data_IF_139089350352
#
_entry.id   IF_139089350352
#
_cell.length_a   1.000
_cell.length_b   1.000
_cell.length_c   1.000
_cell.angle_alpha   90.00
_cell.angle_beta   90.00
_cell.angle_gamma   90.00
#
_symmetry.space_group_name_H-M   'P 1'
#
loop_
_entity.id
_entity.type
_entity.pdbx_description
1 polymer ?
#
# COMPACT_ATOMS: atom_id res chain seq x y z
N UNK A 1 12.37 6.41 1.83
CA UNK A 1 13.12 5.47 1.27
C UNK A 1 13.85 5.85 -0.27
N UNK A 2 12.28 6.86 -1.16
CA UNK A 2 13.30 7.38 -1.97
C UNK A 2 14.72 7.92 -2.37
N UNK A 3 15.12 8.61 -1.33
CA UNK A 3 16.62 8.84 -1.72
C UNK A 3 17.72 8.01 -1.32
N UNK A 4 17.57 6.85 -0.53
CA UNK A 4 18.05 5.66 -0.21
C UNK A 4 18.26 4.94 -1.75
N UNK A 5 17.29 4.84 -2.55
CA UNK A 5 17.11 3.79 -3.66
C UNK A 5 18.28 5.35 -4.96
N UNK A 6 18.01 6.37 -4.46
CA UNK A 6 19.00 7.23 -5.29
C UNK A 6 20.25 6.60 -5.29
N UNK A 7 20.76 7.04 -4.07
CA UNK A 7 21.73 7.01 -3.49
C UNK A 7 22.59 5.37 -3.97
N UNK A 8 21.41 4.49 -3.54
CA UNK A 8 22.08 2.99 -4.54
C UNK A 8 22.18 2.96 -5.58
N UNK A 9 21.54 4.16 -6.20
CA UNK A 9 21.60 4.18 -7.77
C UNK A 9 20.70 2.82 -9.15
N UNK A 10 19.99 2.65 -8.36
CA UNK A 10 18.49 2.12 -8.74
C UNK A 10 18.20 2.13 -9.59
N UNK A 11 17.57 2.06 -11.00
CA UNK A 11 17.91 2.48 -12.32
C UNK A 11 15.84 2.36 -12.88
N UNK A 12 15.70 1.31 -12.46
CA UNK A 12 14.35 1.05 -12.22
C UNK A 12 13.52 0.54 -11.01
N UNK A 13 12.58 1.08 -10.30
CA UNK A 13 11.10 1.09 -9.61
C UNK A 13 10.22 0.63 -9.89
N UNK A 14 9.53 -0.47 -9.80
CA UNK A 14 8.30 -1.17 -9.65
C UNK A 14 7.48 -1.01 -8.25
N UNK A 15 6.16 -0.41 -8.14
CA UNK A 15 6.02 -0.50 -6.91
C UNK A 15 4.22 -0.46 -7.46
N UNK A 16 3.67 -1.19 -6.33
CA UNK A 16 2.18 -1.75 -6.25
C UNK A 16 0.96 -0.67 -5.99
N UNK A 17 1.36 -0.59 -5.11
CA UNK A 17 0.08 0.52 -4.16
C UNK A 17 1.19 2.26 -3.97
N UNK A 18 0.48 3.05 -4.10
CA UNK A 18 1.06 4.74 -3.66
C UNK A 18 0.84 4.89 -2.37
N UNK A 19 1.49 5.58 -2.07
CA UNK A 19 0.83 5.65 -0.40
C UNK A 19 -0.40 6.67 -0.17
N UNK A 20 -1.23 6.36 0.42
CA UNK A 20 -1.91 7.50 0.80
C UNK A 20 -2.04 8.29 2.23
N UNK A 21 -0.94 8.09 2.67
CA UNK A 21 -0.33 9.10 3.98
C UNK A 21 0.17 10.16 3.15
N UNK A 22 -0.53 11.21 3.50
CA UNK A 22 -0.03 13.00 3.39
C UNK A 22 1.48 13.17 3.43
N UNK A 23 1.72 12.16 4.74
CA UNK A 23 3.56 12.82 5.09
C UNK A 23 4.11 11.44 4.77
N UNK A 24 4.14 11.02 3.90
CA UNK A 24 5.41 9.61 2.99
C UNK A 24 4.49 9.55 1.69
N UNK A 25 3.79 10.82 0.68
CA UNK A 25 3.43 10.62 -0.79
C UNK A 25 4.94 11.54 -1.44
N UNK A 26 4.87 11.32 -2.27
CA UNK A 26 5.85 12.53 -3.16
C UNK A 26 6.84 11.08 -3.61
N UNK A 27 7.42 10.06 -3.22
CA UNK A 27 8.29 9.16 -3.58
C UNK A 27 8.30 8.80 -4.99
N UNK A 28 7.81 8.16 -5.60
CA UNK A 28 7.21 8.34 -7.07
C UNK A 28 8.09 9.77 -7.98
N UNK A 29 7.55 11.02 -7.19
CA UNK A 29 8.08 12.26 -8.11
C UNK A 29 9.70 12.15 -8.21
N UNK A 30 9.98 11.85 -6.58
CA UNK A 30 11.06 12.18 -6.38
C UNK A 30 12.43 10.95 -7.13
N UNK A 31 11.96 10.19 -6.90
CA UNK A 31 12.57 8.81 -8.59
C UNK A 31 12.53 9.46 -9.56
N UNK A 32 11.51 9.30 -10.01
CA UNK A 32 11.41 10.47 -11.76
C UNK A 32 12.35 11.58 -11.54
N UNK A 33 11.73 12.38 -10.54
CA UNK A 33 12.73 13.54 -10.73
C UNK A 33 14.29 13.14 -10.92
N UNK A 34 14.93 12.07 -10.23
CA UNK A 34 16.53 11.88 -10.56
C UNK A 34 16.78 10.89 -11.74
N UNK A 35 15.80 10.99 -12.25
CA UNK A 35 15.80 10.40 -13.67
C UNK A 35 15.61 8.31 -13.87
N UNK A 36 14.67 7.84 -12.39
CA UNK A 36 14.46 6.59 -12.49
C UNK A 36 13.62 6.15 -13.21
N UNK A 37 13.32 5.18 -13.73
CA UNK A 37 12.08 5.05 -14.54
C UNK A 37 11.21 4.17 -13.47
N UNK A 38 9.94 4.94 -13.36
CA UNK A 38 9.79 4.22 -12.24
C UNK A 38 7.61 4.02 -12.97
N UNK A 39 7.13 2.72 -12.73
CA UNK A 39 6.05 2.17 -12.97
C UNK A 39 4.95 2.25 -11.99
N UNK A 40 4.00 2.17 -11.71
CA UNK A 40 2.74 1.75 -10.73
C UNK A 40 1.93 0.78 -11.30
N UNK A 41 1.53 -0.20 -10.07
CA UNK A 41 0.28 -0.50 -10.24
C UNK A 41 0.45 -1.99 -10.45
N UNK A 42 1.79 -2.73 -10.59
CA UNK A 42 2.06 -4.21 -10.59
C UNK A 42 1.65 -4.82 -9.36
N UNK A 43 0.66 -5.92 -9.79
CA UNK A 43 0.20 -6.36 -9.07
C UNK A 43 -0.76 -5.83 -7.55
N UNK A 44 -1.53 -4.41 -7.78
CA UNK A 44 -1.91 -3.72 -6.64
C UNK A 44 -2.77 -4.31 -6.13
N UNK A 45 -3.97 -4.74 -6.72
CA UNK A 45 -4.92 -6.04 -6.03
C UNK A 45 -4.42 -6.70 -5.08
N UNK A 46 -3.45 -7.64 -5.06
CA UNK A 46 -2.87 -8.44 -4.66
C UNK A 46 -2.06 -7.19 -3.05
N UNK A 47 -1.56 -6.67 -3.45
CA UNK A 47 -0.44 -5.92 -2.76
C UNK A 47 -1.32 -5.20 -1.57
N UNK A 48 -2.61 -4.77 -2.39
CA UNK A 48 -3.66 -3.96 -1.43
C UNK A 48 -4.35 -5.17 -0.31
N UNK A 49 -4.96 -5.85 -0.84
CA UNK A 49 -5.16 -7.39 0.00
C UNK A 49 -4.02 -7.39 0.90
N UNK A 50 -3.00 -7.35 0.92
CA UNK A 50 -1.83 -7.78 2.60
C UNK A 50 -1.86 -6.50 3.28
N UNK A 51 -2.20 -5.34 2.47
CA UNK A 51 -2.17 -4.27 3.28
C UNK A 51 -3.59 -3.80 3.85
N UNK A 52 -4.79 -4.58 3.32
CA UNK A 52 -6.11 -4.20 3.74
C UNK A 52 -6.70 -3.65 4.88
N UNK A 53 -6.18 -3.82 5.78
CA UNK A 53 -6.00 -4.10 7.11
C UNK A 53 -5.51 -2.05 7.46
N UNK A 54 -4.16 -1.56 6.86
CA UNK A 54 -3.89 -0.53 7.48
C UNK A 54 -4.18 0.54 5.94
N UNK A 55 -4.62 0.20 5.19
CA UNK A 55 -5.31 0.94 3.81
C UNK A 55 -6.55 1.49 4.59
N UNK A 56 -7.33 0.51 4.57
CA UNK A 56 -8.42 0.73 5.19
C UNK A 56 -8.67 1.82 6.67
N UNK A 57 -7.67 1.90 7.46
CA UNK A 57 -7.13 2.81 8.65
C UNK A 57 -6.62 4.34 8.19
N UNK A 58 -5.83 4.24 7.07
CA UNK A 58 -5.40 5.37 6.42
C UNK A 58 -6.62 6.04 5.79
N UNK A 59 -7.03 5.16 4.86
CA UNK A 59 -7.92 6.05 3.50
C UNK A 59 -9.38 6.22 4.41
N UNK A 60 -9.38 5.94 5.50
CA UNK A 60 -11.27 5.71 5.88
C UNK A 60 -11.01 6.68 7.54
N UNK A 61 -9.95 6.84 7.82
CA UNK A 61 -9.40 7.28 9.30
C UNK A 61 -10.34 6.05 10.19
N UNK A 62 -10.84 5.16 10.05
CA UNK A 62 -11.10 4.18 11.06
C UNK A 62 -10.43 2.89 10.73
N UNK A 63 -10.58 1.81 11.80
CA UNK A 63 -9.67 0.70 12.08
C UNK A 63 -10.28 -0.44 10.90
N UNK A 64 -9.79 -1.18 10.26
CA UNK A 64 -10.25 -2.62 9.47
C UNK A 64 -10.70 -3.42 10.63
N UNK A 65 -12.24 -3.66 10.39
CA UNK A 65 -12.72 -4.98 11.66
C UNK A 65 -12.61 -5.73 10.73
N UNK A 66 -12.57 -7.45 11.29
CA UNK A 66 -12.86 -8.57 11.20
C UNK A 66 -14.24 -9.03 12.36
N UNK A 67 -15.14 -8.97 11.95
CA UNK A 67 -16.18 -9.90 13.01
C UNK A 67 -16.56 -11.47 12.78
N UNK A 68 -16.11 -11.94 13.92
CA UNK A 68 -15.89 -13.64 13.57
C UNK A 68 -17.22 -13.98 14.68
N UNK A 69 -17.89 -14.89 13.90
CA UNK A 69 -19.10 -15.30 14.77
C UNK A 69 -18.96 -16.35 14.66
N UNK A 70 -19.49 -17.61 15.17
CA UNK A 70 -19.89 -19.00 15.25
C UNK A 70 -20.79 -19.65 15.67
N UNK A 71 -21.64 -20.08 15.08
CA UNK A 71 -23.67 -20.90 15.25
C UNK A 71 -23.63 -22.04 14.51
N UNK A 72 -24.39 -22.95 15.07
CA UNK A 72 -25.38 -23.99 15.04
C UNK A 72 -25.62 -23.39 13.31
N UNK A 73 -26.24 -24.67 12.60
CA UNK A 73 -26.88 -24.44 11.10
C UNK A 73 -28.20 -23.60 11.22
N UNK A 74 -28.85 -23.89 12.33
CA UNK A 74 -29.64 -23.00 12.14
C UNK A 74 -29.78 -21.56 13.40
N UNK A 75 -28.48 -21.29 13.21
CA UNK A 75 -28.27 -19.62 14.22
C UNK A 75 -27.94 -19.34 14.73
N UNK A 76 -27.98 -20.47 16.22
CA UNK A 76 -27.94 -20.34 17.32
C UNK A 76 -26.46 -20.36 18.12
N UNK A 77 -25.97 -19.28 19.16
CA UNK A 77 -24.75 -18.96 19.93
C UNK A 77 -24.63 -20.27 20.84
#
# INVERSE_FOLDING_TARGET
>A
CAQALVDAGVTRVVYAVGDPNPAATGGAQTLCAAGIAVEQGLLEAEAAEVNAAWLTSVRLGRPHVTWKYAATLDGRI
#
